data_IF_061527184925
#
_entry.id   IF_061527184925
#
_cell.length_a   1.000
_cell.length_b   1.000
_cell.length_c   1.000
_cell.angle_alpha   90.00
_cell.angle_beta   90.00
_cell.angle_gamma   90.00
#
_symmetry.space_group_name_H-M   'P 1'
#
loop_
_entity.id
_entity.type
_entity.pdbx_description
1 polymer ?
#
# COMPACT_ATOMS: atom_id res chain seq x y z
N UNK A 1 -29.35 56.03 -28.49
CA UNK A 1 -28.72 55.16 -28.67
C UNK A 1 -28.24 53.98 -27.43
N UNK A 2 -28.74 52.28 -27.33
CA UNK A 2 -27.48 51.54 -26.15
C UNK A 2 -28.61 51.31 -25.20
N UNK A 3 -29.65 50.48 -25.14
CA UNK A 3 -30.01 48.99 -24.40
C UNK A 3 -28.97 49.04 -23.10
N UNK A 4 -29.45 48.31 -22.54
CA UNK A 4 -31.04 47.76 -21.81
C UNK A 4 -30.87 47.03 -20.65
N UNK A 5 -31.93 46.64 -19.76
CA UNK A 5 -32.33 46.17 -18.81
C UNK A 5 -31.93 44.58 -19.16
N UNK A 6 -30.99 44.22 -18.02
CA UNK A 6 -30.67 42.56 -18.12
C UNK A 6 -30.97 41.88 -16.62
N UNK A 7 -32.43 41.16 -16.36
CA UNK A 7 -32.38 41.00 -15.22
C UNK A 7 -31.80 39.12 -15.59
N UNK A 8 -31.98 38.71 -14.31
CA UNK A 8 -31.92 37.00 -14.32
C UNK A 8 -30.44 36.05 -15.01
N UNK A 9 -29.71 35.57 -14.98
CA UNK A 9 -29.40 33.95 -14.54
C UNK A 9 -28.65 33.35 -12.92
N UNK A 10 -28.83 32.53 -12.79
CA UNK A 10 -28.01 31.05 -12.24
C UNK A 10 -27.23 31.69 -11.13
N UNK A 11 -27.84 31.45 -10.03
CA UNK A 11 -26.82 30.35 -9.05
C UNK A 11 -26.27 29.15 -9.25
N UNK A 12 -24.80 29.27 -10.26
CA UNK A 12 -24.08 28.14 -9.93
C UNK A 12 -23.73 27.48 -9.00
N UNK A 13 -24.43 26.61 -8.30
CA UNK A 13 -24.03 25.22 -7.89
C UNK A 13 -22.90 24.48 -8.12
N UNK A 14 -21.82 24.94 -8.19
CA UNK A 14 -20.97 24.24 -8.71
C UNK A 14 -20.68 22.78 -7.32
N UNK A 15 -21.55 22.04 -8.01
CA UNK A 15 -21.11 20.75 -7.51
C UNK A 15 -19.76 20.27 -7.98
N UNK A 16 -19.06 20.46 -7.12
CA UNK A 16 -17.73 19.79 -7.20
C UNK A 16 -17.94 18.41 -7.34
N UNK A 17 -18.31 17.49 -7.78
CA UNK A 17 -17.95 16.01 -7.81
C UNK A 17 -16.63 15.84 -7.31
N UNK A 18 -16.27 15.71 -6.02
CA UNK A 18 -15.00 15.11 -5.13
C UNK A 18 -15.04 13.83 -5.50
N UNK A 19 -14.90 13.74 -6.86
CA UNK A 19 -14.68 11.55 -7.21
C UNK A 19 -13.17 11.87 -6.75
N UNK A 20 -12.97 11.77 -5.15
CA UNK A 20 -12.11 10.93 -4.26
C UNK A 20 -11.41 10.10 -5.23
N UNK A 21 -9.91 10.05 -5.44
CA UNK A 21 -8.92 9.33 -6.58
C UNK A 21 -9.86 7.65 -5.47
N UNK A 22 -9.85 6.48 -6.29
CA UNK A 22 -10.18 5.37 -5.64
C UNK A 22 -9.14 4.75 -6.01
N UNK A 23 -8.09 4.56 -4.44
CA UNK A 23 -7.00 3.63 -4.34
C UNK A 23 -7.15 2.27 -4.61
N UNK A 24 -6.67 2.27 -5.90
CA UNK A 24 -6.26 0.87 -6.47
C UNK A 24 -4.95 0.20 -6.02
N UNK A 25 -4.91 -1.10 -6.11
CA UNK A 25 -3.66 -1.38 -5.38
C UNK A 25 -2.99 -2.14 -6.89
N UNK A 26 -2.02 -2.50 -6.75
CA UNK A 26 -1.12 -2.62 -8.20
C UNK A 26 -1.26 -4.22 -8.31
N UNK A 27 -2.40 -4.80 -8.57
CA UNK A 27 -1.99 -5.90 -8.45
C UNK A 27 -1.50 -6.58 -9.91
N UNK A 28 -0.97 -7.76 -9.59
CA UNK A 28 0.30 -8.37 -10.58
C UNK A 28 1.59 -7.44 -10.87
N UNK A 29 1.75 -6.51 -10.07
CA UNK A 29 3.22 -5.73 -10.08
C UNK A 29 3.92 -6.47 -8.72
N UNK A 30 5.12 -6.75 -9.11
CA UNK A 30 6.22 -6.75 -8.09
C UNK A 30 6.64 -5.33 -7.44
N UNK A 31 6.44 -5.68 -5.79
CA UNK A 31 6.26 -4.69 -5.04
C UNK A 31 7.94 -4.90 -4.00
N UNK A 32 8.88 -3.80 -4.29
CA UNK A 32 10.66 -4.34 -3.42
C UNK A 32 10.28 -3.46 -2.17
N UNK A 33 10.99 -4.02 -0.95
CA UNK A 33 10.71 -3.21 0.31
C UNK A 33 11.80 -2.48 -0.25
N UNK A 34 11.98 -0.63 0.23
CA UNK A 34 13.00 0.14 0.08
C UNK A 34 13.06 0.32 1.30
N UNK A 35 12.06 0.46 2.60
CA UNK A 35 12.44 1.45 3.65
C UNK A 35 11.56 0.24 4.71
N UNK A 36 12.00 0.04 6.09
CA UNK A 36 11.26 -0.62 6.78
C UNK A 36 11.46 -0.01 8.30
N UNK A 37 10.52 0.19 9.16
CA UNK A 37 10.10 0.81 10.37
C UNK A 37 11.73 2.14 10.52
N UNK A 38 11.66 2.95 9.13
CA UNK A 38 12.55 4.05 9.49
C UNK A 38 13.83 3.89 8.75
N UNK A 39 14.51 2.69 8.50
CA UNK A 39 15.76 2.17 8.18
C UNK A 39 15.28 2.14 6.48
N UNK A 40 16.28 1.67 5.67
CA UNK A 40 16.77 1.77 4.44
C UNK A 40 17.19 0.45 4.27
N UNK A 41 16.42 0.00 3.30
CA UNK A 41 16.52 -1.61 3.47
C UNK A 41 17.55 -1.86 1.64
N UNK A 42 18.26 -2.19 1.55
CA UNK A 42 19.20 -2.70 0.74
C UNK A 42 18.45 -3.74 -0.68
N UNK A 43 18.42 -3.33 -2.12
CA UNK A 43 17.80 -4.35 -2.69
C UNK A 43 18.61 -5.93 -2.73
N UNK A 44 19.33 -5.78 -2.15
CA UNK A 44 20.06 -7.20 -2.14
C UNK A 44 19.41 -8.35 -1.17
N UNK A 45 18.38 -7.30 -0.02
CA UNK A 45 17.97 -8.03 0.60
C UNK A 45 16.36 -8.68 -0.08
N UNK A 46 16.42 -8.66 -1.18
CA UNK A 46 15.59 -9.52 -2.24
C UNK A 46 14.07 -9.62 -1.21
N UNK A 47 13.53 -8.61 -0.38
CA UNK A 47 12.19 -8.49 0.40
C UNK A 47 10.99 -8.16 -0.60
N UNK A 48 10.08 -8.69 -1.39
CA UNK A 48 8.89 -8.14 -2.18
C UNK A 48 8.01 -9.38 -2.21
N UNK A 49 6.83 -8.29 -2.78
CA UNK A 49 5.67 -9.10 -2.82
C UNK A 49 4.93 -8.64 -3.76
N UNK A 50 4.17 -9.80 -4.49
CA UNK A 50 2.56 -9.07 -5.36
C UNK A 50 0.95 -9.36 -4.54
N UNK A 51 0.58 -8.46 -4.89
CA UNK A 51 -1.10 -8.55 -4.72
C UNK A 51 -1.78 -9.38 -5.95
N UNK A 52 -1.79 -10.34 -5.31
CA UNK A 52 -2.78 -11.61 -6.19
C UNK A 52 -4.62 -11.08 -6.10
N UNK A 53 -4.78 -10.87 -7.36
CA UNK A 53 -6.54 -10.23 -7.05
C UNK A 53 -7.41 -11.86 -7.21
N UNK A 54 -6.81 -12.71 -7.55
CA UNK A 54 -8.19 -14.25 -7.72
C UNK A 54 -7.76 -14.94 -6.53
N UNK A 55 -6.74 -15.25 -5.55
CA UNK A 55 -6.84 -15.80 -4.31
C UNK A 55 -6.56 -14.57 -3.13
N UNK A 56 -7.28 -13.38 -3.30
CA UNK A 56 -6.91 -11.95 -2.26
C UNK A 56 -5.68 -12.35 -1.35
N UNK A 57 -4.74 -12.53 -1.93
CA UNK A 57 -3.42 -12.96 -0.93
C UNK A 57 -2.21 -11.91 -1.68
N UNK A 58 -1.28 -11.85 -0.59
CA UNK A 58 -0.40 -11.37 -1.03
C UNK A 58 0.62 -12.46 -1.34
N UNK A 59 2.02 -12.37 -2.19
CA UNK A 59 2.90 -13.97 -2.09
C UNK A 59 3.87 -13.02 -2.41
N UNK A 60 5.53 -13.40 -2.24
CA UNK A 60 6.31 -13.03 -1.98
C UNK A 60 7.66 -13.98 -1.35
N UNK A 61 8.96 -12.52 -1.45
CA UNK A 61 9.69 -13.32 -0.61
C UNK A 61 10.31 -12.08 0.76
N UNK A 62 10.34 -12.88 1.69
CA UNK A 62 10.44 -11.83 3.14
C UNK A 62 12.04 -11.63 3.47
N UNK A 63 12.93 -12.30 2.20
CA UNK A 63 14.72 -12.36 2.59
C UNK A 63 14.88 -13.56 1.78
N UNK A 64 14.97 -14.39 3.27
CA UNK A 64 15.34 -15.64 3.42
C UNK A 64 14.19 -16.56 2.86
N UNK A 65 12.83 -16.23 3.23
CA UNK A 65 11.82 -17.12 3.31
C UNK A 65 10.88 -16.53 1.97
N UNK A 66 10.24 -17.60 1.33
CA UNK A 66 9.22 -17.05 0.94
C UNK A 66 7.74 -16.91 2.08
N UNK A 67 6.84 -16.25 1.35
CA UNK A 67 5.57 -16.32 2.55
C UNK A 67 4.55 -15.64 1.52
N UNK A 68 3.45 -16.10 2.02
CA UNK A 68 1.52 -15.97 1.41
C UNK A 68 0.89 -15.26 2.61
N UNK A 69 -0.06 -14.13 2.56
CA UNK A 69 -0.91 -13.61 3.66
C UNK A 69 -2.06 -13.09 3.23
N UNK A 70 -3.13 -13.86 3.29
CA UNK A 70 -4.75 -13.14 3.21
C UNK A 70 -4.37 -11.40 2.88
N UNK A 71 -4.94 -10.72 2.33
CA UNK A 71 -5.27 -9.45 2.47
C UNK A 71 -6.55 -9.00 2.18
N UNK A 72 -7.20 -7.65 2.90
CA UNK A 72 -8.34 -7.15 3.32
C UNK A 72 -8.62 -5.69 2.61
N UNK A 73 -8.67 -4.86 1.45
CA UNK A 73 -8.48 -3.99 1.20
C UNK A 73 -9.77 -3.34 1.17
N UNK A 74 -10.04 -1.82 2.08
CA UNK A 74 -11.08 -1.42 2.01
C UNK A 74 -11.09 0.15 2.02
N UNK A 75 -11.16 0.87 0.62
CA UNK A 75 -10.73 2.09 0.29
C UNK A 75 -9.44 2.09 0.71
N UNK A 76 -8.77 2.84 1.63
CA UNK A 76 -7.04 3.21 1.65
C UNK A 76 -7.00 1.89 3.04
N UNK A 77 -7.79 1.26 3.53
CA UNK A 77 -7.40 0.53 4.76
C UNK A 77 -6.77 -0.75 4.46
N UNK A 78 -5.72 -1.68 4.53
CA UNK A 78 -5.56 -2.49 4.17
C UNK A 78 -4.96 -3.51 5.31
N UNK A 79 -5.37 -4.42 6.03
CA UNK A 79 -5.10 -5.25 6.79
C UNK A 79 -4.45 -6.92 5.83
N UNK A 80 -3.91 -7.35 6.84
CA UNK A 80 -3.38 -8.41 6.83
C UNK A 80 -3.46 -9.97 7.21
N UNK A 81 -4.23 -10.68 7.50
CA UNK A 81 -4.46 -11.63 8.16
C UNK A 81 -3.13 -13.04 8.33
N UNK A 82 -3.13 -13.96 8.70
CA UNK A 82 -2.52 -15.04 9.11
C UNK A 82 -1.63 -15.46 7.83
N UNK A 83 -0.82 -15.46 8.03
CA UNK A 83 0.94 -15.48 7.34
C UNK A 83 0.80 -17.15 7.25
N UNK A 84 1.33 -17.86 6.37
CA UNK A 84 2.30 -18.44 6.55
C UNK A 84 3.65 -18.35 5.45
N UNK A 85 4.96 -19.05 5.84
CA UNK A 85 6.45 -18.81 5.71
C UNK A 85 6.85 -20.00 5.37
N UNK A 86 8.03 -20.25 4.50
CA UNK A 86 8.64 -21.40 4.41
C UNK A 86 9.73 -21.35 5.66
N UNK A 87 10.38 -22.48 5.90
CA UNK A 87 11.54 -22.55 7.29
C UNK A 87 12.68 -22.68 6.79
N UNK A 88 13.53 -22.07 5.80
CA UNK A 88 14.71 -22.53 5.59
C UNK A 88 15.71 -21.56 6.51
N UNK A 89 16.48 -21.54 6.99
CA UNK A 89 17.67 -21.17 7.55
C UNK A 89 18.64 -20.30 6.81
N UNK A 90 19.06 -19.29 7.12
CA UNK A 90 19.86 -17.99 6.68
C UNK A 90 20.06 -17.20 8.40
N UNK A 91 21.84 -17.25 7.63
CA UNK A 91 22.52 -16.24 8.68
C UNK A 91 21.90 -14.97 9.38
N UNK A 92 21.45 -14.25 8.48
CA UNK A 92 20.47 -13.24 9.30
C UNK A 92 18.51 -13.17 8.87
N UNK A 93 18.48 -13.22 10.24
CA UNK A 93 16.93 -13.73 9.93
C UNK A 93 15.99 -12.46 10.51
N UNK A 94 17.04 -11.58 11.21
CA UNK A 94 16.09 -10.39 11.95
C UNK A 94 15.22 -9.39 11.08
N UNK A 95 15.92 -9.11 10.05
CA UNK A 95 15.31 -8.56 8.82
C UNK A 95 14.03 -9.05 8.33
N UNK A 96 14.12 -10.25 7.96
CA UNK A 96 12.86 -11.55 7.61
C UNK A 96 11.62 -10.92 8.92
N UNK A 97 12.00 -11.59 10.08
CA UNK A 97 11.42 -11.23 11.05
C UNK A 97 10.42 -10.30 11.40
N UNK A 98 11.28 -9.05 11.60
CA UNK A 98 10.54 -7.65 11.13
C UNK A 98 9.85 -7.35 10.32
N UNK A 99 9.86 -7.51 9.13
CA UNK A 99 8.95 -7.43 8.01
C UNK A 99 8.00 -8.55 8.05
N UNK A 100 8.09 -9.92 8.34
CA UNK A 100 7.09 -10.31 8.56
C UNK A 100 5.76 -9.90 10.06
N UNK A 101 6.61 -9.52 11.00
CA UNK A 101 6.06 -8.65 12.00
C UNK A 101 5.07 -7.29 12.01
N UNK A 102 5.84 -6.60 11.33
CA UNK A 102 5.28 -5.46 10.28
C UNK A 102 3.80 -5.97 9.71
N UNK A 103 3.86 -6.58 8.98
CA UNK A 103 2.29 -7.19 8.49
C UNK A 103 1.13 -7.23 8.98
N UNK A 104 1.63 -7.96 10.81
CA UNK A 104 0.54 -7.80 11.53
C UNK A 104 -0.01 -6.53 11.67
N UNK A 105 0.95 -5.59 11.90
CA UNK A 105 0.57 -3.71 12.38
C UNK A 105 -0.18 -3.01 11.02
N UNK A 106 0.19 -3.11 10.06
CA UNK A 106 -0.34 -2.68 9.20
C UNK A 106 -2.32 -2.30 9.07
N UNK A 107 -2.73 -1.08 8.78
CA UNK A 107 -3.79 -0.96 8.72
C UNK A 107 -4.11 0.20 7.38
N UNK A 108 -3.28 0.48 7.05
CA UNK A 108 -3.59 1.50 6.21
C UNK A 108 -2.16 1.22 4.86
N UNK A 109 -2.88 1.50 3.66
CA UNK A 109 -1.33 1.52 1.95
C UNK A 109 -2.08 3.40 2.24
N UNK A 110 -1.07 3.68 1.18
CA UNK A 110 -0.87 4.75 0.87
C UNK A 110 0.21 4.83 -0.58
N UNK A 111 -0.49 5.18 -1.61
CA UNK A 111 0.41 5.58 -2.59
C UNK A 111 0.68 7.15 -3.06
N UNK A 112 2.27 7.00 -2.68
CA UNK A 112 2.48 8.75 -3.62
C UNK A 112 3.81 8.46 -4.30
N UNK A 113 3.69 8.88 -5.20
CA UNK A 113 3.91 8.92 -6.85
C UNK A 113 3.97 7.36 -7.29
N UNK A 114 5.27 6.87 -7.27
CA UNK A 114 5.47 5.38 -7.34
C UNK A 114 5.67 4.58 -6.75
N UNK A 115 5.88 5.01 -5.34
CA UNK A 115 5.57 4.76 -4.55
C UNK A 115 4.79 3.99 -3.11
N UNK A 116 4.59 2.92 -2.60
CA UNK A 116 3.71 2.51 -2.15
C UNK A 116 4.00 2.69 -0.72
N UNK A 117 3.16 2.97 0.89
CA UNK A 117 3.54 2.92 1.66
C UNK A 117 2.72 2.55 2.48
N UNK A 118 3.04 1.76 4.02
CA UNK A 118 2.05 1.04 4.69
C UNK A 118 2.25 1.96 6.04
N UNK A 119 1.13 1.70 6.99
CA UNK A 119 0.82 2.98 7.78
C UNK A 119 0.32 1.57 8.69
N UNK A 120 0.46 2.18 10.60
CA UNK A 120 -0.11 1.13 11.51
C UNK A 120 -1.72 2.26 11.58
N UNK A 121 -2.20 1.80 13.01
CA UNK A 121 -3.29 2.69 13.60
C UNK A 121 -3.32 3.95 13.65
N UNK A 122 -2.38 4.08 14.81
CA UNK A 122 -1.86 5.40 14.33
C UNK A 122 -1.51 6.85 13.59
N UNK A 123 -1.02 6.11 12.14
CA UNK A 123 -0.53 7.07 11.22
C UNK A 123 0.68 6.61 10.98
N UNK A 124 2.30 5.94 11.75
CA UNK A 124 3.33 6.22 11.56
C UNK A 124 3.35 4.82 10.76
N UNK A 125 4.49 5.53 9.58
CA UNK A 125 4.70 5.03 8.61
C UNK A 125 5.58 3.35 8.83
N UNK A 126 5.08 2.32 8.62
CA UNK A 126 5.53 1.22 8.84
C UNK A 126 6.78 0.96 7.67
N UNK A 127 6.66 0.91 6.31
CA UNK A 127 7.31 0.54 5.47
C UNK A 127 7.11 1.43 4.26
N UNK A 128 8.00 1.26 3.44
CA UNK A 128 7.92 1.82 1.87
C UNK A 128 8.18 0.98 0.52
N UNK A 129 7.72 1.02 -0.63
CA UNK A 129 7.98 0.40 -1.30
C UNK A 129 7.77 0.83 -2.39
N UNK A 130 8.59 0.36 -3.51
CA UNK A 130 8.62 0.60 -5.18
C UNK A 130 8.58 -0.86 -6.06
N UNK A 131 7.80 -0.17 -7.31
CA UNK A 131 7.60 -1.48 -8.46
C UNK A 131 9.32 -1.39 -8.92
#
# INVERSE_FOLDING_TARGET
>A
MKKALFPFLALVAILTFQCSPKFALPFGKDLRLTQLLGESVPAAANIGFKFDQESQKIMGKAGCNNFSAPFTLKGDKLSFGDGVATKMACPNMDLENKFLGMLSQVKQIKQVGSKFQFFDEAGKALAAFSE
#
